data_IF_360512418780
#
_entry.id   IF_360512418780
#
_cell.length_a   1.000
_cell.length_b   1.000
_cell.length_c   1.000
_cell.angle_alpha   90.00
_cell.angle_beta   90.00
_cell.angle_gamma   90.00
#
_symmetry.space_group_name_H-M   'P 1'
#
loop_
_entity.id
_entity.type
_entity.pdbx_description
1 polymer ?
#
# COMPACT_ATOMS: atom_id res chain seq x y z
N UNK A 1 107.63 -46.69 23.10
CA UNK A 1 107.94 -45.72 21.74
C UNK A 1 107.77 -46.21 20.69
N UNK A 2 106.53 -45.53 20.07
CA UNK A 2 106.76 -45.08 18.91
C UNK A 2 106.38 -45.82 17.99
N UNK A 3 106.17 -45.90 16.76
CA UNK A 3 104.57 -44.52 16.02
C UNK A 3 104.10 -45.44 14.86
N UNK A 4 103.23 -45.13 15.00
CA UNK A 4 102.38 -45.06 13.56
C UNK A 4 102.38 -45.21 12.57
N UNK A 5 101.78 -45.58 11.21
CA UNK A 5 100.46 -45.10 10.71
C UNK A 5 99.88 -46.15 9.84
N UNK A 6 98.50 -46.26 9.64
CA UNK A 6 97.48 -45.43 7.91
C UNK A 6 97.79 -46.25 6.81
N UNK A 7 96.77 -46.86 6.06
CA UNK A 7 95.11 -46.55 6.05
C UNK A 7 94.86 -47.30 4.51
N UNK A 8 93.42 -47.87 4.77
CA UNK A 8 92.48 -47.71 3.67
C UNK A 8 92.99 -48.82 2.25
N UNK A 9 91.55 -49.43 1.78
CA UNK A 9 90.38 -49.14 1.80
C UNK A 9 89.82 -50.40 1.06
N UNK A 10 88.69 -51.25 0.91
CA UNK A 10 88.35 -52.29 0.61
C UNK A 10 87.47 -51.65 -0.67
N UNK A 11 87.49 -53.09 -1.86
CA UNK A 11 86.23 -52.94 -2.70
C UNK A 11 85.80 -53.96 -2.79
N UNK A 12 84.14 -53.61 -3.07
CA UNK A 12 83.28 -54.54 -3.48
C UNK A 12 82.25 -54.80 -4.79
N UNK A 13 82.49 -55.07 -5.25
CA UNK A 13 80.95 -55.62 -6.77
C UNK A 13 80.05 -55.46 -6.35
N UNK A 14 79.32 -54.64 -7.07
CA UNK A 14 77.90 -54.61 -7.91
C UNK A 14 77.25 -56.11 -7.91
N UNK A 15 75.84 -56.29 -7.65
CA UNK A 15 74.86 -56.68 -8.21
C UNK A 15 73.64 -56.35 -7.61
N UNK A 16 72.76 -55.63 -8.52
CA UNK A 16 71.55 -55.71 -8.73
C UNK A 16 70.38 -56.84 -8.53
N UNK A 17 69.64 -56.77 -7.93
CA UNK A 17 68.65 -57.43 -7.79
C UNK A 17 66.86 -57.11 -7.82
N UNK A 18 65.90 -56.33 -8.91
CA UNK A 18 64.88 -55.82 -9.18
C UNK A 18 63.96 -56.76 -8.33
N UNK A 19 63.35 -56.33 -7.27
CA UNK A 19 62.02 -56.76 -6.66
C UNK A 19 60.53 -56.01 -7.00
N UNK A 20 59.86 -56.72 -7.98
CA UNK A 20 58.24 -56.53 -7.99
C UNK A 20 57.44 -55.53 -6.59
N UNK A 21 56.96 -54.42 -6.95
CA UNK A 21 56.15 -54.20 -5.59
C UNK A 21 54.99 -53.84 -6.31
N UNK A 22 53.81 -54.35 -5.99
CA UNK A 22 52.36 -53.98 -6.47
C UNK A 22 51.73 -53.24 -5.50
N UNK A 23 51.22 -51.72 -6.10
CA UNK A 23 50.62 -50.78 -5.28
C UNK A 23 49.48 -51.43 -4.95
N UNK A 24 48.78 -51.78 -3.52
CA UNK A 24 47.61 -51.39 -3.32
C UNK A 24 47.18 -49.93 -3.62
N UNK A 25 46.11 -49.71 -4.60
CA UNK A 25 45.62 -48.21 -4.59
C UNK A 25 44.91 -48.26 -3.32
N UNK A 26 44.65 -47.62 -2.04
CA UNK A 26 43.93 -46.87 -1.22
C UNK A 26 43.60 -46.39 -2.18
N UNK A 27 42.77 -45.68 -2.13
CA UNK A 27 42.08 -44.65 -2.77
C UNK A 27 41.28 -43.71 -1.29
N UNK A 28 41.78 -43.09 -1.09
CA UNK A 28 41.24 -42.22 -0.18
C UNK A 28 40.14 -42.00 -0.17
N UNK A 29 39.11 -42.12 0.66
CA UNK A 29 37.72 -41.63 0.35
C UNK A 29 37.58 -40.65 0.81
N UNK A 30 37.49 -39.33 0.23
CA UNK A 30 37.46 -38.33 0.34
C UNK A 30 35.69 -38.26 0.92
N UNK A 31 35.53 -37.65 2.76
CA UNK A 31 34.29 -37.13 2.80
C UNK A 31 34.02 -36.85 1.72
N UNK A 32 32.61 -37.35 1.50
CA UNK A 32 31.86 -36.28 0.70
C UNK A 32 30.98 -34.97 2.01
N UNK A 33 32.21 -34.17 1.04
CA UNK A 33 31.42 -32.81 2.10
C UNK A 33 30.48 -32.31 0.96
N UNK A 34 29.02 -33.37 1.94
CA UNK A 34 27.82 -33.06 2.15
C UNK A 34 27.74 -30.98 2.52
N UNK A 35 28.07 -30.28 1.71
CA UNK A 35 27.80 -28.73 2.27
C UNK A 35 25.79 -29.06 2.72
N UNK A 36 26.22 -29.26 4.19
CA UNK A 36 24.76 -28.74 4.72
C UNK A 36 24.55 -27.52 4.42
N UNK A 37 23.33 -27.43 3.40
CA UNK A 37 23.36 -26.15 3.02
C UNK A 37 21.91 -26.17 4.35
N UNK A 38 22.08 -25.28 4.93
CA UNK A 38 21.05 -25.03 6.11
C UNK A 38 20.24 -23.88 5.75
N UNK A 39 19.16 -23.81 6.67
CA UNK A 39 17.71 -23.58 5.92
C UNK A 39 18.17 -21.81 5.45
N UNK A 40 17.89 -21.45 4.72
CA UNK A 40 18.05 -20.16 4.10
C UNK A 40 16.72 -19.52 3.88
N UNK A 41 16.36 -18.35 4.99
CA UNK A 41 15.29 -17.58 4.49
C UNK A 41 15.72 -16.16 2.97
N UNK A 42 14.72 -16.65 2.12
CA UNK A 42 14.76 -15.95 0.45
C UNK A 42 14.11 -14.52 0.66
N UNK A 43 12.97 -14.57 1.59
CA UNK A 43 12.02 -13.76 1.46
C UNK A 43 10.96 -13.75 2.32
N UNK A 44 10.08 -12.61 2.86
CA UNK A 44 8.79 -12.49 3.50
C UNK A 44 7.91 -12.22 2.53
N UNK A 45 6.43 -12.77 2.61
CA UNK A 45 5.23 -12.21 1.83
C UNK A 45 3.75 -12.33 2.77
N UNK A 46 3.37 -11.21 3.45
CA UNK A 46 3.88 -9.80 2.81
C UNK A 46 4.75 -9.34 4.05
N UNK A 47 5.61 -8.71 3.77
CA UNK A 47 6.98 -7.95 4.35
C UNK A 47 6.48 -6.80 5.32
N UNK A 48 5.16 -6.93 5.92
CA UNK A 48 4.36 -5.43 6.61
C UNK A 48 2.80 -5.82 7.36
N UNK A 49 2.57 -6.23 8.49
CA UNK A 49 1.47 -6.48 9.00
C UNK A 49 1.14 -5.04 9.90
N UNK A 50 -0.07 -5.16 10.52
CA UNK A 50 -0.69 -4.66 11.31
C UNK A 50 0.02 -5.33 12.92
N UNK A 51 0.48 -3.64 13.54
CA UNK A 51 0.62 -3.87 15.10
C UNK A 51 -0.74 -4.17 15.88
N UNK A 52 -0.57 -5.00 17.02
CA UNK A 52 -1.48 -5.47 17.86
C UNK A 52 -2.50 -6.20 17.69
N UNK A 53 -2.18 -7.06 16.17
CA UNK A 53 -3.27 -7.90 15.07
C UNK A 53 -2.47 -9.18 15.05
N UNK A 54 -2.97 -10.09 14.30
CA UNK A 54 -2.14 -11.59 13.75
C UNK A 54 -2.19 -11.26 12.26
N UNK A 55 -0.86 -10.70 11.25
CA UNK A 55 -1.41 -11.09 9.74
C UNK A 55 -0.27 -12.42 9.05
N UNK A 56 -1.83 -12.83 8.10
CA UNK A 56 -0.81 -14.21 7.80
C UNK A 56 -0.08 -13.86 6.58
N UNK A 57 1.17 -14.53 7.43
CA UNK A 57 2.41 -14.41 6.23
C UNK A 57 3.25 -15.33 5.62
N UNK A 58 3.50 -15.71 5.01
CA UNK A 58 4.51 -16.43 4.20
C UNK A 58 5.74 -16.27 3.94
N UNK A 59 6.93 -17.42 4.48
CA UNK A 59 7.67 -17.39 4.30
C UNK A 59 8.23 -18.15 2.98
N UNK A 60 9.59 -17.75 2.29
CA UNK A 60 10.38 -18.18 1.37
C UNK A 60 11.40 -18.27 1.15
N UNK A 61 12.50 -20.06 1.32
CA UNK A 61 13.40 -20.23 2.02
C UNK A 61 13.60 -21.78 0.93
N UNK A 62 15.12 -21.79 1.01
CA UNK A 62 15.31 -23.31 0.68
C UNK A 62 16.05 -23.88 1.74
N UNK A 63 16.17 -25.00 1.32
CA UNK A 63 16.48 -25.94 2.69
C UNK A 63 15.49 -26.63 3.90
N UNK A 64 14.42 -26.03 3.47
CA UNK A 64 12.99 -26.30 4.27
C UNK A 64 12.46 -27.91 4.46
N UNK A 65 12.24 -27.97 5.60
CA UNK A 65 11.65 -29.46 5.82
C UNK A 65 10.74 -29.32 6.77
N UNK A 66 9.41 -29.20 6.48
CA UNK A 66 8.17 -29.39 6.88
C UNK A 66 7.82 -29.72 7.96
N UNK A 67 8.25 -31.60 7.58
CA UNK A 67 7.94 -32.33 8.63
C UNK A 67 9.29 -32.38 9.82
N UNK A 68 9.85 -31.37 9.95
CA UNK A 68 10.14 -30.64 11.91
C UNK A 68 9.55 -30.54 12.40
N UNK A 69 8.95 -31.01 13.46
CA UNK A 69 8.11 -30.59 14.04
C UNK A 69 8.36 -29.66 15.09
N UNK A 70 9.03 -29.27 15.52
CA UNK A 70 9.99 -27.78 16.12
C UNK A 70 9.93 -26.70 15.15
N UNK A 71 9.84 -26.67 13.92
CA UNK A 71 9.88 -25.66 12.82
C UNK A 71 9.16 -24.52 13.21
N UNK A 72 9.08 -23.13 13.01
CA UNK A 72 8.77 -22.04 13.63
C UNK A 72 9.10 -21.07 13.22
N UNK A 73 8.16 -19.98 12.26
CA UNK A 73 8.62 -18.78 11.98
C UNK A 73 8.67 -17.62 13.41
N UNK A 74 9.98 -16.85 13.04
CA UNK A 74 10.39 -16.41 13.81
C UNK A 74 10.25 -14.49 13.79
N UNK A 75 9.47 -13.77 14.42
CA UNK A 75 9.74 -12.19 14.47
C UNK A 75 10.10 -11.53 15.50
N UNK A 76 11.77 -11.11 15.56
CA UNK A 76 12.32 -10.54 16.72
C UNK A 76 12.27 -11.55 17.27
N UNK A 77 12.28 -11.84 18.86
CA UNK A 77 12.41 -12.59 19.93
C UNK A 77 11.21 -13.56 20.25
N UNK A 78 10.05 -13.41 19.17
CA UNK A 78 8.62 -14.48 19.47
C UNK A 78 8.77 -15.43 18.11
N UNK A 79 8.66 -16.61 18.48
CA UNK A 79 8.75 -17.99 17.51
C UNK A 79 7.49 -18.31 17.54
N UNK A 80 6.61 -18.49 16.26
CA UNK A 80 5.07 -18.78 15.84
C UNK A 80 5.07 -19.99 15.62
N UNK A 81 4.36 -21.30 16.39
CA UNK A 81 4.70 -22.23 15.20
C UNK A 81 3.64 -22.61 13.75
N UNK A 82 3.65 -23.22 12.66
CA UNK A 82 3.46 -23.37 11.88
C UNK A 82 1.95 -23.47 11.26
N UNK A 83 1.33 -22.81 10.46
CA UNK A 83 0.11 -23.41 10.09
C UNK A 83 -0.24 -24.44 9.21
N UNK A 84 -1.12 -24.84 9.59
CA UNK A 84 -1.82 -25.96 8.69
C UNK A 84 -1.20 -25.44 6.72
N UNK A 85 -0.47 -26.20 6.29
CA UNK A 85 -0.24 -26.20 4.76
C UNK A 85 -1.43 -26.66 4.43
N UNK A 86 -2.01 -25.75 3.17
CA UNK A 86 -2.76 -26.34 2.86
C UNK A 86 -2.47 -27.64 1.15
N UNK A 87 -3.10 -28.19 0.73
CA UNK A 87 -2.58 -29.11 -0.19
C UNK A 87 -2.13 -28.48 -1.54
N UNK A 88 -1.05 -29.02 -1.62
CA UNK A 88 -0.15 -28.00 -2.91
C UNK A 88 0.61 -26.93 -2.55
N UNK A 89 0.70 -26.74 -1.06
CA UNK A 89 2.10 -25.70 -1.39
C UNK A 89 3.08 -26.10 -1.35
N UNK A 90 4.01 -24.92 -1.70
CA UNK A 90 5.36 -25.18 -2.40
C UNK A 90 6.13 -25.47 -1.43
N UNK A 91 7.20 -26.42 -1.51
CA UNK A 91 7.77 -26.79 -0.53
C UNK A 91 9.23 -26.02 -0.28
N UNK A 92 9.07 -25.02 -0.98
CA UNK A 92 10.08 -23.77 -0.20
C UNK A 92 9.20 -22.83 0.35
N UNK A 93 7.90 -22.72 0.59
CA UNK A 93 7.27 -21.79 1.80
C UNK A 93 7.09 -22.35 2.82
N UNK A 94 6.36 -21.64 3.74
CA UNK A 94 6.24 -21.64 5.18
C UNK A 94 5.02 -20.44 5.37
N UNK A 95 3.75 -21.00 5.53
CA UNK A 95 2.85 -19.86 6.89
C UNK A 95 2.61 -19.94 8.27
N UNK A 96 2.72 -18.90 8.55
CA UNK A 96 2.86 -18.07 10.15
C UNK A 96 1.97 -16.98 10.45
N UNK A 97 1.34 -16.56 11.19
CA UNK A 97 0.88 -16.02 11.61
C UNK A 97 1.66 -15.09 12.32
N UNK A 98 2.19 -13.65 12.29
CA UNK A 98 2.91 -12.50 13.04
C UNK A 98 2.26 -12.70 14.42
N UNK A 99 2.76 -12.13 15.23
CA UNK A 99 2.59 -12.29 16.49
C UNK A 99 1.81 -10.77 16.87
N UNK A 100 0.97 -10.64 17.91
CA UNK A 100 0.00 -9.22 17.73
C UNK A 100 1.28 -7.93 19.02
N UNK A 101 2.32 -7.61 18.75
CA UNK A 101 3.25 -6.87 18.72
C UNK A 101 2.94 -5.13 18.82
N UNK A 102 3.86 -3.94 18.98
CA UNK A 102 3.72 -3.07 19.37
C UNK A 102 4.19 -2.60 17.54
N UNK A 103 4.30 -1.39 17.17
CA UNK A 103 4.82 -0.60 16.34
C UNK A 103 6.45 -0.91 15.78
N UNK A 104 6.88 -0.95 14.79
CA UNK A 104 8.50 -1.30 15.05
C UNK A 104 8.95 -2.29 13.54
N UNK A 105 10.29 -2.60 13.60
CA UNK A 105 10.56 -3.77 12.82
C UNK A 105 10.80 -4.43 13.63
N UNK A 106 10.94 -6.06 12.72
CA UNK A 106 11.86 -6.93 13.48
C UNK A 106 12.31 -7.63 12.55
N UNK A 107 13.62 -8.59 12.53
CA UNK A 107 14.22 -9.72 11.70
C UNK A 107 13.05 -11.04 11.85
N UNK A 108 13.05 -11.37 10.47
CA UNK A 108 12.17 -12.39 10.26
C UNK A 108 12.86 -13.93 9.89
N UNK A 109 13.64 -14.90 10.36
CA UNK A 109 13.44 -16.25 9.93
C UNK A 109 13.11 -17.25 10.33
N UNK A 110 13.95 -18.14 10.57
CA UNK A 110 13.27 -20.06 11.46
C UNK A 110 13.69 -20.18 12.31
N UNK A 111 12.72 -20.64 13.66
CA UNK A 111 13.72 -20.67 14.68
C UNK A 111 12.68 -22.05 15.30
N UNK A 112 13.54 -22.80 16.32
CA UNK A 112 13.05 -23.72 17.01
C UNK A 112 11.71 -23.13 17.90
N UNK A 113 10.41 -23.96 17.65
CA UNK A 113 9.43 -23.50 18.46
C UNK A 113 9.53 -24.63 19.74
N UNK A 114 10.53 -24.54 21.25
CA UNK A 114 10.43 -25.03 22.07
C UNK A 114 9.69 -25.04 23.13
N UNK A 115 8.74 -23.97 22.75
CA UNK A 115 7.73 -23.47 24.13
C UNK A 115 8.39 -23.18 25.64
N UNK A 116 9.84 -22.64 25.17
CA UNK A 116 10.36 -21.88 25.94
C UNK A 116 10.58 -20.24 25.10
N UNK A 117 11.49 -19.34 26.37
CA UNK A 117 11.67 -18.17 26.18
C UNK A 117 12.70 -17.84 24.82
N UNK A 118 12.69 -17.58 23.73
CA UNK A 118 13.71 -17.60 22.50
C UNK A 118 15.07 -17.58 22.78
N UNK A 119 16.05 -18.21 22.34
CA UNK A 119 17.34 -17.40 22.73
C UNK A 119 18.22 -17.64 21.09
N UNK A 120 18.61 -16.09 20.99
CA UNK A 120 19.27 -16.48 20.02
C UNK A 120 20.64 -17.04 19.64
N UNK A 121 20.68 -17.35 18.16
CA UNK A 121 21.71 -18.04 17.55
C UNK A 121 21.90 -19.64 18.22
N UNK A 122 21.30 -19.69 19.23
CA UNK A 122 20.64 -21.03 19.65
C UNK A 122 19.71 -21.84 19.44
N UNK A 123 18.19 -21.14 19.30
CA UNK A 123 16.84 -21.60 18.61
C UNK A 123 17.17 -21.26 16.88
N UNK A 124 17.86 -20.72 16.43
CA UNK A 124 17.94 -20.06 15.07
C UNK A 124 17.94 -21.37 13.82
N UNK A 125 17.13 -21.50 13.39
CA UNK A 125 17.56 -22.86 12.25
C UNK A 125 18.10 -22.11 10.78
N UNK A 126 17.57 -21.03 10.64
CA UNK A 126 18.06 -20.28 9.52
C UNK A 126 19.43 -19.32 10.05
N UNK A 127 20.21 -19.20 9.05
CA UNK A 127 21.31 -17.96 8.82
C UNK A 127 20.58 -16.99 7.94
N UNK A 128 20.39 -16.05 9.16
CA UNK A 128 19.71 -14.50 8.91
C UNK A 128 20.47 -13.09 8.20
N UNK A 129 20.79 -13.13 7.07
CA UNK A 129 21.92 -12.21 7.40
C UNK A 129 20.83 -10.42 7.23
N UNK A 130 20.53 -10.58 8.20
CA UNK A 130 19.08 -9.09 8.57
C UNK A 130 18.56 -8.37 6.94
N UNK A 131 18.55 -9.32 6.29
CA UNK A 131 17.91 -8.68 4.95
C UNK A 131 16.53 -8.96 4.81
N UNK A 132 15.93 -10.11 5.45
CA UNK A 132 14.48 -10.18 5.90
C UNK A 132 14.00 -9.90 7.05
N UNK A 133 13.21 -8.20 6.64
CA UNK A 133 12.56 -7.34 8.47
C UNK A 133 11.19 -7.58 7.66
N UNK A 134 10.17 -7.28 8.89
CA UNK A 134 8.90 -7.52 8.82
C UNK A 134 8.32 -6.28 9.18
N UNK A 135 7.46 -5.34 8.97
CA UNK A 135 7.09 -3.87 9.64
C UNK A 135 6.08 -4.40 10.07
N UNK A 136 5.68 -3.79 11.89
CA UNK A 136 4.40 -3.84 12.12
C UNK A 136 4.10 -2.18 12.38
N UNK A 137 3.13 -2.27 11.80
CA UNK A 137 2.14 -0.77 11.70
C UNK A 137 1.35 -0.85 12.06
N UNK A 138 1.68 0.70 12.76
CA UNK A 138 0.00 1.19 13.71
C UNK A 138 -0.64 1.35 12.38
N UNK A 139 -2.04 1.11 12.41
CA UNK A 139 -3.15 1.37 11.48
C UNK A 139 -3.10 2.63 11.06
N UNK A 140 -3.64 2.62 10.40
CA UNK A 140 -4.26 4.46 9.56
C UNK A 140 -5.54 4.51 10.16
N UNK A 141 -5.75 5.84 10.27
CA UNK A 141 -7.09 6.30 10.41
C UNK A 141 -7.26 7.51 9.84
N UNK A 142 -8.71 7.17 8.97
CA UNK A 142 -9.14 8.74 8.63
C UNK A 142 -9.74 9.45 9.87
N UNK A 143 -9.39 10.62 9.87
CA UNK A 143 -10.16 11.93 10.61
C UNK A 143 -11.09 12.35 10.04
N UNK A 144 -10.90 12.95 8.68
CA UNK A 144 -12.04 13.63 8.10
C UNK A 144 -11.46 13.97 6.21
N UNK A 145 -12.46 14.21 5.85
CA UNK A 145 -12.15 14.42 4.34
C UNK A 145 -12.81 15.97 3.97
N UNK A 146 -11.95 16.54 2.91
CA UNK A 146 -12.54 18.04 2.35
C UNK A 146 -12.14 17.95 0.68
N UNK A 147 -13.14 18.45 -0.04
CA UNK A 147 -14.66 18.99 0.41
C UNK A 147 -15.78 17.78 1.13
N UNK A 148 -16.11 17.61 1.55
CA UNK A 148 -17.17 16.60 2.42
C UNK A 148 -18.17 16.22 1.30
N UNK A 149 -18.40 16.87 0.18
CA UNK A 149 -19.38 16.84 -0.73
C UNK A 149 -18.55 16.43 -2.55
N UNK A 150 -18.70 15.89 -3.13
CA UNK A 150 -18.19 15.48 -4.20
C UNK A 150 -19.17 15.57 -5.61
N UNK A 151 -18.70 15.80 -6.94
CA UNK A 151 -19.55 15.00 -7.58
C UNK A 151 -19.53 13.64 -8.33
N UNK A 152 -20.97 13.39 -8.89
CA UNK A 152 -21.05 11.67 -9.12
C UNK A 152 -20.08 11.75 -10.51
N UNK A 153 -19.73 12.75 -11.68
CA UNK A 153 -19.05 12.35 -12.14
C UNK A 153 -17.20 12.06 -12.23
N UNK A 154 -17.01 12.36 -10.69
CA UNK A 154 -15.97 12.16 -10.39
C UNK A 154 -14.82 13.06 -10.66
N UNK A 155 -13.76 12.77 -10.30
CA UNK A 155 -12.45 14.10 -10.95
C UNK A 155 -12.16 15.06 -10.45
N UNK A 156 -12.82 15.27 -8.73
CA UNK A 156 -12.67 16.07 -8.07
C UNK A 156 -11.27 15.39 -7.00
N UNK A 157 -10.20 16.34 -6.60
CA UNK A 157 -9.66 16.08 -5.44
C UNK A 157 -10.20 16.15 -4.32
N UNK A 158 -10.43 15.23 -3.57
CA UNK A 158 -10.57 14.98 -2.14
C UNK A 158 -8.94 15.11 -1.35
N UNK A 159 -8.89 15.98 -0.33
CA UNK A 159 -8.02 15.77 0.53
C UNK A 159 -8.14 15.07 1.70
N UNK A 160 -7.59 14.26 2.44
CA UNK A 160 -7.65 13.76 3.51
C UNK A 160 -6.79 13.46 4.63
N UNK A 161 -7.77 14.15 5.60
CA UNK A 161 -6.64 14.23 7.11
C UNK A 161 -6.76 12.79 7.66
N UNK A 162 -5.42 12.52 8.78
CA UNK A 162 -5.41 10.80 9.16
C UNK A 162 -4.40 11.00 10.25
N UNK A 163 -4.56 9.91 10.90
CA UNK A 163 -2.75 9.53 11.43
C UNK A 163 -2.85 8.44 11.01
N UNK A 164 -1.43 7.79 11.00
CA UNK A 164 -0.47 6.91 10.72
C UNK A 164 -0.50 6.63 8.78
N UNK A 165 -0.95 7.30 8.47
CA UNK A 165 -1.45 7.57 6.42
C UNK A 165 0.06 7.24 5.91
N UNK A 166 0.54 6.28 4.95
CA UNK A 166 1.85 6.08 4.36
C UNK A 166 1.27 5.79 2.69
N UNK A 167 2.63 5.59 2.40
CA UNK A 167 2.78 4.97 0.57
C UNK A 167 1.91 3.80 0.54
N UNK A 168 1.36 3.45 -1.19
CA UNK A 168 1.39 2.37 -0.96
C UNK A 168 -0.30 2.16 -0.49
N UNK A 169 -0.93 2.89 -0.03
CA UNK A 169 -2.39 3.21 0.26
C UNK A 169 -3.02 3.70 -0.63
N UNK A 170 -4.02 3.02 -0.95
CA UNK A 170 -5.21 3.45 -2.22
C UNK A 170 -6.53 4.15 -1.46
N UNK A 171 -7.23 4.49 -2.33
CA UNK A 171 -8.33 4.78 -2.00
C UNK A 171 -9.67 4.38 -2.22
N UNK A 172 -10.41 3.80 -1.53
CA UNK A 172 -11.52 2.92 -2.19
C UNK A 172 -12.94 3.67 -1.73
N UNK A 173 -13.62 3.94 -2.79
CA UNK A 173 -15.01 3.84 -3.04
C UNK A 173 -16.16 3.09 -2.85
N UNK A 174 -16.93 3.39 -1.98
CA UNK A 174 -17.98 2.30 -1.94
C UNK A 174 -18.56 2.43 -3.48
N UNK A 175 -18.73 1.16 -4.18
CA UNK A 175 -19.38 1.33 -5.81
C UNK A 175 -18.65 1.88 -6.56
N UNK A 176 -17.28 2.45 -6.53
CA UNK A 176 -16.47 2.06 -6.68
C UNK A 176 -15.73 0.92 -7.48
N UNK A 177 -14.37 1.61 -8.38
CA UNK A 177 -14.04 0.49 -8.77
C UNK A 177 -12.63 -0.14 -7.80
N UNK A 178 -12.87 -1.54 -8.09
CA UNK A 178 -12.44 -2.97 -6.95
C UNK A 178 -11.04 -2.89 -6.40
N UNK A 179 -10.44 -2.39 -7.81
CA UNK A 179 -8.45 -2.10 -7.27
C UNK A 179 -8.71 -0.53 -6.22
N UNK A 180 -9.78 0.30 -6.37
CA UNK A 180 -9.28 1.69 -5.77
C UNK A 180 -8.36 2.55 -6.73
N UNK A 181 -8.53 4.23 -6.55
CA UNK A 181 -7.55 4.96 -6.70
C UNK A 181 -6.51 5.09 -6.21
N UNK A 182 -5.51 5.02 -6.63
CA UNK A 182 -4.02 5.98 -6.22
C UNK A 182 -4.10 6.76 -5.42
N UNK A 183 -3.86 6.75 -3.86
CA UNK A 183 -3.29 8.12 -2.95
C UNK A 183 -2.20 8.72 -3.64
N UNK A 184 -2.30 9.96 -3.54
CA UNK A 184 -0.93 11.07 -3.32
C UNK A 184 -0.52 10.92 -1.92
N UNK A 185 0.67 10.42 -1.27
CA UNK A 185 0.77 10.69 -0.27
C UNK A 185 1.46 11.87 -0.09
N UNK A 186 0.72 12.92 1.16
CA UNK A 186 2.23 13.97 1.66
C UNK A 186 2.31 13.77 2.83
N UNK A 187 1.74 13.55 4.15
CA UNK A 187 2.36 12.94 5.13
C UNK A 187 1.83 12.01 6.13
N UNK A 188 1.97 11.46 7.14
CA UNK A 188 1.43 10.54 8.16
C UNK A 188 0.46 11.31 8.55
N UNK A 189 -0.48 12.49 8.31
CA UNK A 189 -1.88 13.03 8.64
C UNK A 189 -2.45 13.57 7.40
N UNK A 190 -1.96 13.74 5.86
CA UNK A 190 -2.55 14.44 5.04
C UNK A 190 -2.20 13.37 3.60
N UNK A 191 -3.17 13.07 2.84
CA UNK A 191 -3.14 12.46 1.65
C UNK A 191 -4.01 13.06 0.92
N UNK A 192 -4.27 13.07 -0.61
CA UNK A 192 -5.07 13.52 -1.49
C UNK A 192 -5.27 12.04 -2.34
N UNK A 193 -6.65 12.28 -3.05
CA UNK A 193 -7.33 11.20 -4.07
C UNK A 193 -8.07 11.48 -4.86
N UNK A 194 -7.61 11.61 -6.22
CA UNK A 194 -9.06 11.84 -6.85
C UNK A 194 -10.37 11.18 -7.36
N UNK A 195 -11.73 11.79 -6.86
CA UNK A 195 -12.73 10.97 -6.93
C UNK A 195 -12.86 10.34 -8.09
N UNK A 196 -13.77 8.73 -8.06
CA UNK A 196 -14.01 8.32 -9.39
C UNK A 196 -15.62 8.87 -9.17
N UNK A 197 -16.10 8.56 -10.78
CA UNK A 197 -17.41 8.40 -10.97
C UNK A 197 -18.05 7.37 -10.52
N UNK A 198 -19.40 7.90 -9.74
CA UNK A 198 -19.91 7.06 -8.81
C UNK A 198 -20.99 6.97 -9.19
N UNK A 199 -22.21 6.10 -8.50
CA UNK A 199 -23.47 5.84 -8.49
C UNK A 199 -24.04 7.11 -7.84
N UNK A 200 -25.17 8.39 -8.32
CA UNK A 200 -26.04 8.99 -7.92
C UNK A 200 -26.65 8.82 -6.34
N UNK A 201 -25.41 7.58 -5.59
CA UNK A 201 -26.32 7.75 -4.08
C UNK A 201 -25.64 8.67 -3.20
N UNK A 202 -26.61 9.42 -2.94
CA UNK A 202 -26.01 10.96 -2.02
C UNK A 202 -25.36 10.82 -0.82
N UNK A 203 -24.82 9.09 -0.63
CA UNK A 203 -23.84 9.18 0.37
C UNK A 203 -23.25 8.06 0.22
N UNK A 204 -21.79 8.02 -0.18
CA UNK A 204 -20.53 7.51 -0.67
C UNK A 204 -19.63 7.13 0.77
N UNK A 205 -18.57 5.59 0.72
CA UNK A 205 -18.26 5.48 1.80
C UNK A 205 -16.43 5.32 1.49
N UNK A 206 -15.73 6.24 1.76
CA UNK A 206 -14.25 6.27 1.63
C UNK A 206 -13.32 5.33 3.04
N UNK A 207 -12.35 4.77 2.34
CA UNK A 207 -11.72 3.42 3.13
C UNK A 207 -10.44 4.19 2.24
N UNK A 208 -8.95 3.42 2.95
CA UNK A 208 -7.71 3.81 2.77
C UNK A 208 -7.79 2.33 2.83
N UNK A 209 -6.82 1.56 1.87
CA UNK A 209 -6.70 0.07 1.92
C UNK A 209 -5.08 -0.12 1.23
N UNK A 210 -4.74 -1.31 1.69
CA UNK A 210 -3.15 -1.41 1.58
C UNK A 210 -3.86 -2.74 0.39
N UNK A 211 -2.67 -2.73 -0.53
CA UNK A 211 -2.85 -4.13 -1.38
C UNK A 211 -2.42 -5.58 -0.55
N UNK A 212 -1.61 -5.36 0.13
CA UNK A 212 -0.98 -6.40 0.68
C UNK A 212 -1.63 -7.11 2.22
N UNK A 213 -2.37 -6.05 2.76
CA UNK A 213 -3.18 -6.24 3.93
C UNK A 213 -4.52 -5.25 4.11
N UNK A 214 -5.80 -6.11 4.59
CA UNK A 214 -7.05 -5.78 5.16
C UNK A 214 -6.75 -4.60 6.21
N UNK A 215 -6.84 -3.09 6.30
CA UNK A 215 -6.93 -2.95 7.73
C UNK A 215 -7.46 -3.56 8.52
N UNK A 216 -7.48 -3.54 9.60
CA UNK A 216 -7.85 -4.09 10.79
C UNK A 216 -9.07 -2.45 11.19
N UNK A 217 -10.26 -2.47 10.96
CA UNK A 217 -11.00 -1.34 11.28
C UNK A 217 -10.33 0.17 10.87
N UNK A 218 -9.80 0.11 9.57
CA UNK A 218 -9.71 1.23 8.98
C UNK A 218 -10.95 2.22 8.72
N UNK A 219 -10.88 3.10 9.83
CA UNK A 219 -12.49 3.96 9.80
C UNK A 219 -12.69 4.62 8.57
N UNK A 220 -13.92 4.36 8.48
CA UNK A 220 -15.06 4.70 7.54
C UNK A 220 -15.03 5.91 7.42
N UNK A 221 -14.95 6.63 6.27
CA UNK A 221 -15.71 8.41 6.32
C UNK A 221 -16.97 8.29 5.37
N UNK A 222 -17.86 8.85 5.25
CA UNK A 222 -18.88 9.49 4.42
C UNK A 222 -18.15 10.26 3.67
N UNK A 223 -18.56 10.19 2.51
CA UNK A 223 -18.15 11.61 1.33
C UNK A 223 -19.91 11.52 0.52
N UNK A 224 -20.32 12.91 0.53
CA UNK A 224 -21.87 12.61 0.08
C UNK A 224 -21.63 13.09 -1.50
N UNK A 225 -22.24 12.44 -2.42
CA UNK A 225 -22.41 12.53 -3.87
C UNK A 225 -23.38 13.56 -3.90
N UNK A 226 -23.30 14.61 -5.11
CA UNK A 226 -23.79 15.33 -5.57
C UNK A 226 -24.19 14.88 -7.16
N UNK A 227 -25.34 15.13 -7.72
CA UNK A 227 -25.48 15.33 -9.62
C UNK A 227 -24.48 16.63 -9.71
N UNK A 228 -23.84 16.75 -10.84
CA UNK A 228 -23.37 17.68 -11.32
C UNK A 228 -24.61 18.05 -11.63
N UNK A 229 -24.76 19.97 -11.40
CA UNK A 229 -26.22 20.82 -12.23
C UNK A 229 -25.51 20.50 -13.40
N UNK A 230 -26.93 20.05 -14.73
CA UNK A 230 -26.34 20.94 -15.98
C UNK A 230 -27.43 22.32 -15.89
N UNK A 231 -26.90 23.46 -16.47
CA UNK A 231 -27.47 24.64 -16.77
C UNK A 231 -27.89 24.36 -18.10
N UNK A 232 -29.20 24.87 -17.66
CA UNK A 232 -30.09 24.78 -19.47
C UNK A 232 -30.45 26.58 -18.76
N UNK A 233 -30.03 26.85 -20.72
CA UNK A 233 -30.53 28.74 -20.58
C UNK A 233 -32.14 28.43 -21.42
N UNK A 234 -33.03 29.51 -20.73
CA UNK A 234 -34.38 29.08 -21.10
C UNK A 234 -34.73 30.43 -21.46
N UNK A 235 -33.69 31.55 -21.57
CA UNK A 235 -34.04 32.93 -22.00
C UNK A 235 -34.45 33.11 -23.34
N UNK A 236 -34.77 34.58 -23.82
CA UNK A 236 -35.08 35.13 -25.08
C UNK A 236 -33.94 34.92 -25.88
N UNK A 237 -33.25 34.61 -27.31
CA UNK A 237 -32.30 35.11 -27.66
C UNK A 237 -32.38 36.47 -28.52
N UNK A 238 -33.27 37.48 -27.90
CA UNK A 238 -33.33 39.01 -27.54
C UNK A 238 -33.98 39.14 -26.53
N UNK A 239 -32.90 39.70 -25.73
CA UNK A 239 -33.68 40.73 -24.45
C UNK A 239 -32.98 42.23 -24.53
N UNK A 240 -33.66 43.03 -23.57
CA UNK A 240 -33.86 44.71 -23.65
C UNK A 240 -33.13 44.78 -22.29
N UNK A 241 -32.62 45.71 -21.98
CA UNK A 241 -31.70 46.60 -20.59
C UNK A 241 -33.00 46.19 -20.00
N UNK A 242 -32.68 46.02 -18.50
CA UNK A 242 -33.65 45.71 -17.03
C UNK A 242 -34.82 44.21 -17.43
N UNK A 243 -34.31 43.40 -18.86
CA UNK A 243 -34.79 42.10 -18.88
C UNK A 243 -34.17 41.00 -17.57
N UNK A 244 -35.08 40.31 -17.15
CA UNK A 244 -34.50 39.26 -16.15
C UNK A 244 -34.69 37.83 -17.50
N UNK A 245 -33.37 37.13 -17.36
CA UNK A 245 -33.34 35.91 -18.18
C UNK A 245 -32.95 34.85 -16.53
N UNK A 246 -34.08 33.71 -17.35
CA UNK A 246 -34.33 32.37 -15.89
C UNK A 246 -33.28 31.93 -17.15
N UNK A 247 -32.67 31.17 -15.80
CA UNK A 247 -31.37 30.38 -16.00
C UNK A 247 -32.11 28.86 -15.24
N UNK A 248 -32.61 27.89 -15.98
CA UNK A 248 -32.83 26.55 -14.95
C UNK A 248 -31.34 25.78 -14.82
N UNK A 249 -31.36 25.07 -13.64
CA UNK A 249 -30.34 24.14 -13.45
C UNK A 249 -31.28 22.57 -13.19
N UNK A 250 -30.89 21.44 -13.56
CA UNK A 250 -31.13 20.59 -13.50
C UNK A 250 -30.86 19.21 -11.65
N UNK A 251 -29.98 19.86 -11.28
CA UNK A 251 -29.37 19.16 -10.12
C UNK A 251 -29.77 20.18 -9.00
N UNK A 252 -30.78 20.33 -8.51
CA UNK A 252 -31.55 21.54 -7.65
C UNK A 252 -32.53 20.22 -6.61
N UNK A 253 -32.00 19.55 -5.74
CA UNK A 253 -32.70 19.38 -4.96
C UNK A 253 -33.04 20.01 -4.12
N UNK A 254 -34.30 19.72 -4.40
CA UNK A 254 -35.63 20.23 -3.95
C UNK A 254 -36.33 21.48 -2.82
N UNK A 255 -34.90 21.13 -1.78
CA UNK A 255 -35.20 21.58 -0.35
C UNK A 255 -34.06 22.48 0.00
N UNK A 256 -33.14 22.64 -0.43
CA UNK A 256 -32.03 23.30 0.06
C UNK A 256 -31.03 24.09 -0.73
N UNK A 257 -31.47 24.48 -1.73
CA UNK A 257 -30.57 25.17 -2.79
C UNK A 257 -30.99 26.93 -2.63
N UNK A 258 -32.20 27.09 -2.52
CA UNK A 258 -32.52 28.43 -2.06
C UNK A 258 -31.81 29.25 -1.01
N UNK A 259 -31.09 28.76 -0.22
CA UNK A 259 -30.69 29.02 1.02
C UNK A 259 -29.27 28.78 1.07
N UNK A 260 -28.42 27.76 0.23
CA UNK A 260 -27.17 27.77 -0.02
C UNK A 260 -26.68 28.03 -1.63
N UNK A 261 -27.45 28.65 -2.57
CA UNK A 261 -27.09 29.27 -3.72
C UNK A 261 -26.99 30.84 -3.37
N UNK A 262 -27.93 31.03 -2.44
CA UNK A 262 -28.09 32.73 -1.69
C UNK A 262 -27.26 32.96 -0.62
N UNK A 263 -26.37 31.76 0.21
CA UNK A 263 -25.62 31.62 0.94
C UNK A 263 -24.43 33.09 0.98
N UNK A 264 -24.72 33.86 2.01
CA UNK A 264 -23.70 34.84 1.76
C UNK A 264 -22.02 34.39 1.53
N UNK A 265 -21.89 33.28 0.99
CA UNK A 265 -20.07 32.50 1.01
C UNK A 265 -20.49 32.41 -0.39
N UNK A 266 -21.22 31.77 -1.44
CA UNK A 266 -21.27 31.51 -2.45
C UNK A 266 -21.91 32.81 -3.26
N UNK A 267 -21.15 33.48 -4.23
CA UNK A 267 -21.55 34.56 -5.05
C UNK A 267 -21.79 33.75 -6.91
N UNK A 268 -22.77 32.88 -6.70
CA UNK A 268 -23.68 32.98 -7.81
C UNK A 268 -24.36 33.90 -9.16
N UNK A 269 -23.63 34.06 -10.04
CA UNK A 269 -24.53 35.55 -10.43
C UNK A 269 -23.79 34.79 -12.01
N UNK A 270 -24.46 35.96 -13.13
CA UNK A 270 -24.52 35.99 -14.77
C UNK A 270 -23.44 36.83 -14.92
N UNK A 271 -22.57 36.55 -15.84
CA UNK A 271 -21.52 37.92 -16.53
C UNK A 271 -22.06 37.37 -17.69
N UNK A 272 -22.43 39.37 -18.12
CA UNK A 272 -22.82 39.98 -19.29
C UNK A 272 -21.61 40.59 -19.83
N UNK A 273 -20.65 40.14 -20.91
CA UNK A 273 -19.81 40.48 -21.67
C UNK A 273 -18.33 41.46 -20.92
N UNK A 274 -18.56 41.23 -19.94
CA UNK A 274 -17.82 41.25 -18.28
C UNK A 274 -18.31 42.38 -17.56
N UNK A 275 -19.55 42.34 -17.77
CA UNK A 275 -20.52 43.17 -16.21
C UNK A 275 -21.01 41.64 -15.12
N UNK A 276 -20.69 41.83 -14.03
CA UNK A 276 -21.26 40.85 -12.97
C UNK A 276 -22.76 40.89 -12.40
N UNK A 277 -23.20 40.55 -12.69
CA UNK A 277 -24.78 40.61 -11.94
C UNK A 277 -25.26 39.16 -11.38
N UNK A 278 -25.62 39.76 -9.73
CA UNK A 278 -25.39 38.54 -8.89
C UNK A 278 -27.22 37.82 -9.23
N UNK A 279 -27.29 36.68 -8.62
CA UNK A 279 -28.28 35.58 -9.37
C UNK A 279 -29.52 36.32 -8.30
N UNK A 280 -31.11 36.22 -8.38
CA UNK A 280 -31.89 36.15 -7.76
C UNK A 280 -32.91 35.32 -7.79
N UNK A 281 -33.46 34.53 -7.21
CA UNK A 281 -34.14 33.57 -6.68
C UNK A 281 -35.48 33.66 -7.61
N UNK A 282 -35.94 33.05 -8.48
CA UNK A 282 -37.28 32.53 -9.06
C UNK A 282 -38.04 32.28 -8.54
N UNK A 283 -39.44 32.22 -9.10
CA UNK A 283 -40.62 31.13 -8.69
C UNK A 283 -40.76 30.09 -8.45
N UNK A 284 -40.02 29.57 -9.43
CA UNK A 284 -39.71 27.69 -9.48
C UNK A 284 -38.77 27.73 -8.91
N UNK A 285 -38.36 25.96 -8.35
CA UNK A 285 -37.28 25.63 -7.46
C UNK A 285 -36.22 25.47 -8.62
N UNK A 286 -35.12 26.00 -8.80
CA UNK A 286 -34.06 25.86 -9.38
C UNK A 286 -34.30 26.70 -10.78
N UNK A 287 -34.92 27.59 -10.60
CA UNK A 287 -34.21 28.65 -11.39
C UNK A 287 -33.99 29.88 -11.12
N UNK A 288 -33.03 30.58 -11.42
CA UNK A 288 -32.25 31.99 -11.26
C UNK A 288 -32.30 32.84 -12.25
N UNK A 289 -32.92 34.33 -11.65
CA UNK A 289 -33.13 35.40 -12.96
C UNK A 289 -31.62 36.21 -12.49
N UNK A 290 -31.28 36.61 -13.45
CA UNK A 290 -30.18 37.63 -13.56
C UNK A 290 -30.96 38.83 -14.38
N UNK A 291 -30.80 40.13 -14.13
CA UNK A 291 -31.18 41.30 -14.71
C UNK A 291 -29.67 41.60 -15.12
N UNK A 292 -30.42 41.96 -17.14
CA UNK A 292 -29.80 42.53 -18.01
C UNK A 292 -29.01 43.87 -17.63
N UNK A 293 -28.00 43.91 -17.41
CA UNK A 293 -27.14 45.34 -17.07
C UNK A 293 -27.38 46.33 -18.46
N UNK A 294 -27.77 47.49 -18.32
CA UNK A 294 -27.19 48.41 -19.30
C UNK A 294 -25.97 48.50 -19.75
N UNK A 295 -25.70 48.03 -21.10
CA UNK A 295 -24.55 47.56 -21.82
C UNK A 295 -24.49 48.31 -23.17
N UNK A 296 -24.07 47.69 -24.57
CA UNK A 296 -23.70 48.62 -25.59
C UNK A 296 -24.51 47.27 -26.52
N UNK A 297 -25.38 48.01 -27.14
CA UNK A 297 -26.31 47.10 -28.16
C UNK A 297 -25.55 46.27 -29.06
N UNK A 298 -25.73 44.61 -29.01
CA UNK A 298 -25.17 43.57 -29.98
C UNK A 298 -25.10 42.30 -29.09
N UNK A 299 -24.49 41.17 -29.76
CA UNK A 299 -24.54 40.00 -29.25
C UNK A 299 -23.33 39.93 -27.73
N UNK A 300 -23.81 39.73 -26.99
CA UNK A 300 -23.27 39.31 -25.80
C UNK A 300 -23.11 38.31 -25.44
N UNK A 301 -21.81 37.81 -24.94
CA UNK A 301 -22.04 35.84 -24.09
C UNK A 301 -21.99 36.50 -23.16
N UNK A 302 -23.22 35.22 -22.13
CA UNK A 302 -23.65 35.06 -20.95
C UNK A 302 -22.92 34.08 -20.37
N UNK A 303 -22.65 34.22 -19.32
CA UNK A 303 -21.65 33.01 -18.45
C UNK A 303 -22.23 33.07 -17.43
N UNK A 304 -22.29 31.65 -16.53
CA UNK A 304 -22.83 31.85 -15.33
C UNK A 304 -22.07 31.09 -14.83
N UNK A 305 -21.64 31.38 -13.42
CA UNK A 305 -20.64 31.04 -12.32
C UNK A 305 -20.84 31.45 -10.96
N UNK A 306 -20.85 29.84 -10.36
CA UNK A 306 -20.40 29.97 -9.04
C UNK A 306 -18.89 30.67 -8.59
N UNK A 307 -19.13 32.04 -7.55
CA UNK A 307 -17.69 31.94 -7.39
C UNK A 307 -18.07 31.36 -5.92
N UNK A 308 -17.39 30.82 -5.59
CA UNK A 308 -16.41 29.96 -4.45
C UNK A 308 -15.44 30.65 -3.84
#
# INVERSE_FOLDING_TARGET
MARRRSTSSVGWVLQLAFLLAVPLAVQPVQPSSRTVRGVVLGSVFPNVGTAHSFTAVTLYGSGLNRNLPTLGCRFGEHVNALQSTAPGAREDSVNCLSPSLGPGFVIVGFAHTTGNTYAPGKDDISQEQGYNVFEFNQPWRVTSVFPEETYTSGGQLLVIQGQHVRTGLRCHFLGGAPSGVPLHFVSSALAVCETEAGSPRSNGVLMLQHESHAAPDGQQVTVRHRVMPEITYTGRSTATFGDTITVSSSAVDEAAVLIHVLSLQSRTGCQFGGVWVAASAQSSPGDLGCTIPASKIGYVQVVVSDLH
#
